data_IF_367029083117
#
_entry.id   IF_367029083117
#
_cell.length_a   1.000
_cell.length_b   1.000
_cell.length_c   1.000
_cell.angle_alpha   90.00
_cell.angle_beta   90.00
_cell.angle_gamma   90.00
#
_symmetry.space_group_name_H-M   'P 1'
#
loop_
_entity.id
_entity.type
_entity.pdbx_description
1 polymer ?
#
# COMPACT_ATOMS: atom_id res chain seq x y z
N UNK A 1 -20.31 -25.30 -2.63
CA UNK A 1 -18.72 -24.31 -2.91
C UNK A 1 -18.82 -23.16 -3.06
N UNK A 2 -19.16 -22.15 -1.61
CA UNK A 2 -19.48 -21.10 -2.00
C UNK A 2 -18.34 -20.14 -2.47
N UNK A 3 -18.63 -18.90 -2.92
CA UNK A 3 -17.89 -17.74 -3.69
C UNK A 3 -17.39 -16.88 -2.28
N UNK A 4 -15.97 -17.12 -1.49
CA UNK A 4 -15.80 -16.49 -0.66
C UNK A 4 -14.76 -15.49 -1.16
N UNK A 5 -15.20 -14.45 -1.07
CA UNK A 5 -14.74 -12.79 -0.82
C UNK A 5 -13.10 -12.76 -0.29
N UNK A 6 -12.04 -12.28 -0.35
CA UNK A 6 -10.80 -11.71 0.23
C UNK A 6 -11.09 -10.89 1.16
N UNK A 7 -10.98 -11.16 2.70
CA UNK A 7 -11.66 -10.79 4.02
C UNK A 7 -10.39 -9.35 4.17
N UNK A 8 -9.80 -9.06 3.33
CA UNK A 8 -8.78 -7.35 3.71
C UNK A 8 -9.53 -6.94 3.20
N UNK A 9 -10.40 -6.90 1.19
CA UNK A 9 -10.97 -6.09 1.22
C UNK A 9 -12.64 -6.11 1.45
N UNK A 10 -13.28 -7.15 2.09
CA UNK A 10 -14.10 -6.87 2.76
C UNK A 10 -14.49 -6.18 4.01
N UNK A 11 -13.22 -5.90 4.92
CA UNK A 11 -13.25 -5.21 5.85
C UNK A 11 -12.72 -3.44 5.56
N UNK A 12 -12.05 -3.41 4.27
CA UNK A 12 -11.48 -2.14 3.92
C UNK A 12 -12.61 -0.62 4.17
N UNK A 13 -12.47 0.31 4.59
CA UNK A 13 -13.36 1.26 4.99
C UNK A 13 -14.39 1.38 5.96
N UNK A 14 -14.70 -0.16 6.49
CA UNK A 14 -15.43 0.29 8.23
C UNK A 14 -14.34 -0.32 9.24
N UNK A 15 -13.77 -1.44 8.93
CA UNK A 15 -12.68 -2.12 10.14
C UNK A 15 -11.42 -1.60 9.91
N UNK A 16 -10.64 -1.26 8.73
CA UNK A 16 -9.28 -1.19 8.36
C UNK A 16 -9.39 -0.15 7.35
N UNK A 17 -8.12 0.15 7.08
CA UNK A 17 -7.70 1.35 6.17
C UNK A 17 -6.52 1.01 5.63
N UNK A 18 -6.39 1.89 5.19
CA UNK A 18 -5.59 1.37 3.54
C UNK A 18 -4.26 1.20 3.98
N UNK A 19 -3.35 0.34 3.35
CA UNK A 19 -1.77 0.75 3.66
C UNK A 19 -0.99 1.90 2.59
N UNK A 20 -1.40 2.01 1.81
CA UNK A 20 -1.26 3.42 0.78
C UNK A 20 -2.78 4.31 1.26
N UNK A 21 -1.82 5.66 1.27
CA UNK A 21 -2.30 6.73 1.55
C UNK A 21 -2.14 7.83 1.11
N UNK A 22 -2.77 8.11 -0.33
CA UNK A 22 -2.09 9.31 -0.82
C UNK A 22 -3.37 9.28 -1.78
N UNK A 23 -3.04 10.30 -2.93
CA UNK A 23 -4.13 10.61 -4.35
C UNK A 23 -3.84 11.38 -4.92
N UNK A 24 -3.62 10.77 -5.98
CA UNK A 24 -3.45 11.12 -7.30
C UNK A 24 -4.14 11.17 -8.86
N UNK A 25 -4.28 12.38 -9.52
CA UNK A 25 -5.12 12.47 -10.76
C UNK A 25 -4.30 11.73 -11.98
N UNK A 26 -3.55 12.90 -12.30
CA UNK A 26 -2.48 12.36 -13.24
C UNK A 26 -1.89 11.25 -13.26
N UNK A 27 -0.72 11.87 -12.43
CA UNK A 27 0.28 11.09 -11.96
C UNK A 27 0.08 9.60 -11.59
N UNK A 28 -1.03 9.08 -11.31
CA UNK A 28 -1.33 8.10 -10.48
C UNK A 28 -1.13 6.61 -10.78
N UNK A 29 -0.69 6.30 -12.44
CA UNK A 29 -0.34 5.05 -12.67
C UNK A 29 1.58 4.95 -12.04
N UNK A 30 2.07 5.98 -12.74
CA UNK A 30 3.39 6.26 -12.22
C UNK A 30 3.66 6.22 -10.63
N UNK A 31 3.06 6.34 -9.87
CA UNK A 31 3.55 6.57 -8.07
C UNK A 31 2.95 5.12 -7.72
N UNK A 32 1.90 4.34 -8.44
CA UNK A 32 1.28 3.35 -8.29
C UNK A 32 2.45 1.92 -8.24
N UNK A 33 3.00 2.32 -9.93
CA UNK A 33 4.83 1.65 -10.25
C UNK A 33 5.78 1.77 -9.33
N UNK A 34 5.77 2.89 -8.62
CA UNK A 34 6.79 3.18 -7.81
C UNK A 34 6.52 2.54 -6.02
N UNK A 35 5.46 2.53 -5.41
CA UNK A 35 4.95 2.17 -4.86
C UNK A 35 5.08 0.12 -4.70
N UNK A 36 4.84 -0.03 -5.97
CA UNK A 36 4.91 -1.76 -5.65
C UNK A 36 6.24 -1.69 -5.48
N UNK A 37 7.42 -1.13 -6.80
CA UNK A 37 9.19 -1.30 -6.46
C UNK A 37 9.92 -1.07 -5.18
N UNK A 38 9.07 -0.16 -4.44
CA UNK A 38 9.37 0.24 -2.79
C UNK A 38 9.40 -1.07 -1.72
N UNK A 39 8.11 -1.48 -2.07
CA UNK A 39 7.32 -2.91 -1.56
C UNK A 39 8.32 -3.78 -2.02
N UNK A 40 8.62 -4.10 -2.96
CA UNK A 40 9.23 -5.36 -3.27
C UNK A 40 10.97 -5.32 -3.14
N UNK A 41 11.43 -4.14 -3.15
CA UNK A 41 12.65 -3.67 -2.28
C UNK A 41 13.13 -4.34 -1.25
N UNK A 42 12.15 -3.24 -0.33
CA UNK A 42 11.75 -3.63 1.60
C UNK A 42 11.75 -4.74 1.57
N UNK A 43 11.16 -5.53 1.24
CA UNK A 43 10.85 -6.73 1.63
C UNK A 43 11.73 -7.79 1.37
N UNK A 44 12.56 -7.35 0.21
CA UNK A 44 14.04 -8.34 -0.02
C UNK A 44 15.09 -8.03 1.14
N UNK A 45 15.12 -7.07 0.92
CA UNK A 45 15.98 -6.13 1.88
C UNK A 45 15.52 -6.61 3.20
N UNK A 46 14.85 -6.56 4.00
CA UNK A 46 14.40 -7.14 5.50
C UNK A 46 13.91 -8.45 5.64
N UNK A 47 14.04 -9.47 4.75
CA UNK A 47 13.53 -10.84 5.05
C UNK A 47 13.78 -11.02 6.19
N UNK A 48 15.00 -10.89 6.80
CA UNK A 48 15.64 -11.35 8.20
C UNK A 48 15.09 -10.62 9.14
N UNK A 49 14.06 -9.40 9.21
CA UNK A 49 13.70 -8.93 10.04
C UNK A 49 12.38 -9.32 9.98
N UNK A 50 11.69 -9.57 9.53
CA UNK A 50 10.31 -9.87 9.88
C UNK A 50 9.40 -9.34 9.96
N UNK A 51 9.49 -8.31 8.77
CA UNK A 51 8.65 -7.16 8.85
C UNK A 51 7.43 -7.53 8.41
N UNK A 52 5.93 -6.94 8.97
CA UNK A 52 4.35 -7.73 9.13
C UNK A 52 4.15 -6.82 8.74
N UNK A 53 3.94 -5.29 8.40
CA UNK A 53 3.39 -4.66 7.85
C UNK A 53 4.26 -3.13 6.86
N UNK A 54 4.11 -2.64 5.79
CA UNK A 54 4.88 -1.20 5.04
C UNK A 54 3.42 -0.89 4.90
N UNK A 55 3.79 0.27 5.41
CA UNK A 55 2.28 1.37 4.82
C UNK A 55 2.94 2.47 4.35
N UNK A 56 2.74 3.60 3.41
CA UNK A 56 3.34 4.28 2.49
C UNK A 56 2.29 5.59 2.40
N UNK A 57 2.88 6.39 2.74
CA UNK A 57 1.67 7.61 3.26
C UNK A 57 3.09 9.09 2.15
N UNK A 58 1.80 9.55 1.09
CA UNK A 58 2.51 10.37 0.74
C UNK A 58 1.61 11.68 0.75
N UNK A 59 2.37 12.74 1.34
CA UNK A 59 1.80 14.09 1.18
C UNK A 59 1.88 14.70 -0.29
N UNK A 60 0.33 15.47 -0.42
CA UNK A 60 0.93 16.15 -1.90
C UNK A 60 1.41 17.66 -1.80
N UNK A 61 2.21 18.11 -0.31
CA UNK A 61 2.71 19.10 -0.27
C UNK A 61 3.89 19.18 1.03
N UNK A 62 4.59 18.44 0.58
CA UNK A 62 6.34 18.46 1.63
C UNK A 62 7.21 18.66 0.86
N UNK A 63 7.10 19.86 -0.62
CA UNK A 63 7.93 20.26 -1.14
C UNK A 63 7.44 22.16 -0.66
N UNK A 64 8.12 22.63 0.47
CA UNK A 64 8.19 23.88 0.55
C UNK A 64 9.51 23.88 1.95
#
# INVERSE_FOLDING_TARGET
MGQKVHPISFRLGVIKSWDSRWYAEKDYPQLLIEDIRIRDYLKKKLYHAGVSKIEIERAASKAK
#
